data_IF_218384596394
#
_entry.id   IF_218384596394
#
_cell.length_a   1.000
_cell.length_b   1.000
_cell.length_c   1.000
_cell.angle_alpha   90.00
_cell.angle_beta   90.00
_cell.angle_gamma   90.00
#
_symmetry.space_group_name_H-M   'P 1'
#
loop_
_entity.id
_entity.type
_entity.pdbx_description
1 polymer ?
2 non-polymer ?
3 non-polymer ?
4 non-polymer ?
5 non-polymer ?
6 water ?
#
# COMPACT_ATOMS: atom_id res chain seq x y z
N UNK A 3 -8.32 -14.80 16.94
CA UNK A 3 -9.30 -13.77 17.26
C UNK A 3 -9.25 -12.55 16.32
N UNK A 4 -8.05 -11.98 16.05
CA UNK A 4 -8.00 -10.83 15.13
C UNK A 4 -8.39 -11.20 13.71
N UNK A 5 -7.73 -12.23 13.15
CA UNK A 5 -8.07 -12.66 11.80
C UNK A 5 -9.48 -13.22 11.72
N UNK A 6 -9.92 -13.90 12.77
CA UNK A 6 -11.26 -14.49 12.76
C UNK A 6 -12.34 -13.42 12.81
N UNK A 7 -12.14 -12.39 13.64
CA UNK A 7 -13.11 -11.30 13.70
C UNK A 7 -13.09 -10.46 12.44
N UNK A 8 -11.92 -10.29 11.82
CA UNK A 8 -11.82 -9.51 10.58
C UNK A 8 -12.60 -10.17 9.46
N UNK A 9 -12.67 -11.49 9.44
CA UNK A 9 -13.42 -12.19 8.39
C UNK A 9 -14.91 -12.21 8.66
N UNK A 10 -15.31 -12.21 9.94
CA UNK A 10 -16.74 -12.13 10.26
C UNK A 10 -17.33 -10.79 9.83
N UNK A 11 -16.58 -9.70 10.03
CA UNK A 11 -17.05 -8.39 9.61
C UNK A 11 -17.10 -8.30 8.09
N UNK A 12 -16.22 -9.03 7.39
CA UNK A 12 -16.28 -9.06 5.93
C UNK A 12 -17.62 -9.61 5.46
N UNK A 13 -18.07 -10.72 6.05
CA UNK A 13 -19.38 -11.26 5.72
C UNK A 13 -20.48 -10.27 6.03
N UNK A 14 -20.36 -9.56 7.16
CA UNK A 14 -21.36 -8.55 7.50
C UNK A 14 -21.33 -7.40 6.51
N UNK A 15 -20.14 -6.94 6.13
CA UNK A 15 -20.03 -5.84 5.16
C UNK A 15 -20.54 -6.30 3.79
N UNK A 16 -20.11 -7.48 3.34
CA UNK A 16 -20.54 -7.98 2.04
C UNK A 16 -22.05 -8.15 1.99
N UNK A 17 -22.64 -8.67 3.06
CA UNK A 17 -24.08 -8.90 3.07
C UNK A 17 -24.85 -7.59 2.99
N UNK A 18 -24.37 -6.55 3.68
CA UNK A 18 -25.04 -5.25 3.61
C UNK A 18 -24.95 -4.67 2.20
N UNK A 19 -23.75 -4.67 1.63
CA UNK A 19 -23.55 -4.07 0.31
C UNK A 19 -24.40 -4.77 -0.74
N UNK A 20 -24.44 -6.10 -0.70
CA UNK A 20 -25.18 -6.84 -1.72
C UNK A 20 -26.69 -6.71 -1.50
N UNK A 21 -27.14 -6.74 -0.25
CA UNK A 21 -28.57 -6.55 0.01
C UNK A 21 -28.99 -5.12 -0.34
N UNK A 22 -28.13 -4.14 -0.09
CA UNK A 22 -28.44 -2.77 -0.49
C UNK A 22 -28.65 -2.68 -1.99
N UNK A 23 -27.78 -3.34 -2.77
CA UNK A 23 -27.98 -3.38 -4.22
C UNK A 23 -29.30 -4.05 -4.59
N UNK A 24 -29.65 -5.12 -3.87
CA UNK A 24 -30.90 -5.82 -4.14
C UNK A 24 -32.11 -5.00 -3.73
N UNK A 25 -32.06 -4.41 -2.53
CA UNK A 25 -33.22 -3.74 -1.97
C UNK A 25 -33.37 -2.29 -2.40
N UNK A 26 -32.26 -1.59 -2.68
CA UNK A 26 -32.31 -0.17 -2.98
C UNK A 26 -31.85 0.18 -4.39
N UNK A 27 -31.18 -0.72 -5.10
CA UNK A 27 -30.65 -0.42 -6.42
C UNK A 27 -31.25 -1.31 -7.51
N UNK A 28 -32.25 -2.11 -7.18
CA UNK A 28 -33.03 -2.86 -8.17
C UNK A 28 -32.17 -3.88 -8.92
N UNK A 29 -31.19 -4.45 -8.24
CA UNK A 29 -30.28 -5.40 -8.87
C UNK A 29 -30.87 -6.81 -8.86
N UNK A 30 -30.76 -7.49 -9.98
CA UNK A 30 -31.24 -8.85 -10.14
C UNK A 30 -30.30 -9.84 -9.46
N UNK A 31 -30.81 -11.02 -9.08
CA UNK A 31 -29.95 -12.00 -8.40
C UNK A 31 -28.71 -12.39 -9.19
N UNK A 32 -28.81 -12.51 -10.52
CA UNK A 32 -27.67 -12.93 -11.32
C UNK A 32 -26.50 -11.98 -11.14
N UNK A 33 -26.76 -10.67 -11.13
CA UNK A 33 -25.68 -9.70 -10.96
C UNK A 33 -25.22 -9.61 -9.52
N UNK A 34 -26.09 -9.90 -8.55
CA UNK A 34 -25.68 -9.90 -7.15
C UNK A 34 -24.66 -11.01 -6.90
N UNK A 35 -24.96 -12.22 -7.39
CA UNK A 35 -23.99 -13.31 -7.26
C UNK A 35 -22.74 -13.02 -8.06
N UNK A 36 -22.87 -12.34 -9.20
CA UNK A 36 -21.69 -11.95 -9.97
C UNK A 36 -20.81 -10.99 -9.19
N UNK A 37 -21.43 -10.04 -8.47
CA UNK A 37 -20.65 -9.10 -7.69
C UNK A 37 -20.12 -9.71 -6.40
N UNK A 38 -20.82 -10.69 -5.84
CA UNK A 38 -20.28 -11.42 -4.70
C UNK A 38 -18.99 -12.15 -5.08
N UNK A 39 -18.99 -12.79 -6.25
CA UNK A 39 -17.79 -13.50 -6.70
C UNK A 39 -16.66 -12.53 -6.99
N UNK A 40 -16.97 -11.39 -7.61
CA UNK A 40 -15.93 -10.41 -7.92
C UNK A 40 -15.36 -9.79 -6.64
N UNK A 41 -16.22 -9.54 -5.65
CA UNK A 41 -15.73 -9.01 -4.38
C UNK A 41 -14.80 -10.00 -3.69
N UNK A 42 -15.20 -11.27 -3.63
CA UNK A 42 -14.36 -12.30 -3.02
C UNK A 42 -13.05 -12.46 -3.77
N UNK A 43 -13.10 -12.35 -5.11
CA UNK A 43 -11.90 -12.57 -5.91
C UNK A 43 -10.89 -11.45 -5.73
N UNK A 44 -11.37 -10.20 -5.66
CA UNK A 44 -10.47 -9.04 -5.62
C UNK A 44 -10.08 -8.64 -4.21
N UNK A 45 -10.95 -8.85 -3.22
CA UNK A 45 -10.69 -8.37 -1.87
C UNK A 45 -10.11 -9.45 -0.95
N UNK A 46 -10.31 -10.72 -1.25
CA UNK A 46 -9.81 -11.81 -0.42
C UNK A 46 -8.62 -12.48 -1.10
N UNK A 47 -7.73 -13.03 -0.28
CA UNK A 47 -6.57 -13.77 -0.76
C UNK A 47 -5.24 -13.19 -0.34
N UNK A 48 -5.17 -11.90 -0.02
CA UNK A 48 -3.94 -11.28 0.40
C UNK A 48 -3.59 -11.61 1.83
N UNK A 49 -2.62 -10.88 2.36
CA UNK A 49 -2.16 -11.07 3.73
C UNK A 49 -2.93 -10.19 4.72
N UNK A 50 -3.68 -9.19 4.24
CA UNK A 50 -4.52 -8.34 5.07
C UNK A 50 -3.71 -7.53 6.08
N UNK A 51 -2.45 -7.23 5.74
CA UNK A 51 -1.61 -6.49 6.68
C UNK A 51 -2.13 -5.08 6.91
N UNK A 52 -2.66 -4.43 5.86
CA UNK A 52 -3.22 -3.10 6.04
C UNK A 52 -4.46 -3.13 6.91
N UNK A 53 -5.35 -4.10 6.68
CA UNK A 53 -6.58 -4.17 7.46
C UNK A 53 -6.34 -4.61 8.89
N UNK A 54 -5.46 -5.58 9.10
CA UNK A 54 -5.18 -6.04 10.45
C UNK A 54 -4.43 -5.00 11.27
N UNK A 55 -3.68 -4.11 10.60
CA UNK A 55 -2.98 -3.05 11.32
C UNK A 55 -3.96 -2.12 12.01
N UNK A 56 -5.10 -1.82 11.37
CA UNK A 56 -6.11 -1.00 12.01
C UNK A 56 -6.65 -1.69 13.27
N UNK A 57 -6.75 -3.02 13.23
CA UNK A 57 -7.24 -3.76 14.39
C UNK A 57 -6.21 -3.73 15.52
N UNK A 58 -4.94 -3.97 15.18
CA UNK A 58 -3.90 -4.04 16.21
C UNK A 58 -3.68 -2.69 16.87
N UNK A 59 -3.84 -1.59 16.14
CA UNK A 59 -3.74 -0.28 16.75
C UNK A 59 -4.92 -0.02 17.68
N UNK A 60 -6.11 -0.51 17.31
CA UNK A 60 -7.30 -0.26 18.12
C UNK A 60 -7.25 -1.02 19.43
N UNK A 61 -6.73 -2.26 19.42
CA UNK A 61 -6.70 -3.05 20.65
C UNK A 61 -5.62 -2.55 21.60
N UNK A 62 -4.57 -1.92 21.08
CA UNK A 62 -3.52 -1.38 21.93
C UNK A 62 -3.91 -0.08 22.60
N UNK A 63 -4.88 0.65 22.04
CA UNK A 63 -5.29 1.92 22.62
C UNK A 63 -6.45 1.79 23.59
N UNK A 64 -7.28 0.76 23.45
CA UNK A 64 -8.32 0.51 24.44
C UNK A 64 -7.78 -0.10 25.72
N UNK A 65 -6.54 -0.61 25.70
CA UNK A 65 -5.89 -1.12 26.90
C UNK A 65 -5.22 -0.02 27.71
N UNK A 66 -5.03 1.17 27.13
CA UNK A 66 -4.41 2.28 27.84
C UNK A 66 -4.80 3.57 27.11
N UNK A 67 -5.79 4.26 27.63
CA UNK A 67 -6.27 5.50 27.02
C UNK A 67 -5.28 6.64 27.26
N UNK A 77 -16.14 -1.77 28.11
CA UNK A 77 -17.27 -2.67 27.99
C UNK A 77 -18.06 -2.46 26.71
N UNK A 78 -18.95 -1.47 26.71
CA UNK A 78 -19.75 -1.17 25.54
C UNK A 78 -18.95 -0.45 24.46
N UNK A 79 -17.91 0.29 24.84
CA UNK A 79 -17.08 1.00 23.88
C UNK A 79 -16.00 0.12 23.27
N UNK A 80 -15.60 -0.96 23.94
CA UNK A 80 -14.59 -1.85 23.38
C UNK A 80 -15.10 -2.55 22.13
N UNK A 81 -16.25 -3.22 22.23
CA UNK A 81 -16.79 -3.94 21.09
C UNK A 81 -17.10 -3.01 19.93
N UNK A 82 -17.50 -1.77 20.21
CA UNK A 82 -17.81 -0.81 19.15
C UNK A 82 -16.54 -0.36 18.43
N UNK A 83 -15.49 -0.04 19.19
CA UNK A 83 -14.24 0.40 18.56
C UNK A 83 -13.60 -0.73 17.77
N UNK A 84 -13.66 -1.96 18.30
CA UNK A 84 -13.10 -3.10 17.58
C UNK A 84 -13.86 -3.37 16.28
N UNK A 85 -15.18 -3.19 16.30
CA UNK A 85 -15.95 -3.35 15.07
C UNK A 85 -15.68 -2.22 14.09
N UNK A 86 -15.57 -0.99 14.58
CA UNK A 86 -15.26 0.14 13.71
C UNK A 86 -13.88 -0.01 13.09
N UNK A 87 -12.92 -0.58 13.81
CA UNK A 87 -11.60 -0.80 13.24
C UNK A 87 -11.63 -1.86 12.14
N UNK A 88 -12.51 -2.85 12.27
CA UNK A 88 -12.62 -3.88 11.23
C UNK A 88 -13.23 -3.30 9.96
N UNK A 89 -14.21 -2.41 10.09
CA UNK A 89 -14.77 -1.76 8.91
C UNK A 89 -13.73 -0.86 8.24
N UNK A 90 -12.97 -0.12 9.05
CA UNK A 90 -11.88 0.69 8.49
C UNK A 90 -10.81 -0.19 7.86
N UNK A 91 -10.57 -1.38 8.44
CA UNK A 91 -9.61 -2.30 7.85
C UNK A 91 -10.04 -2.77 6.47
N UNK A 92 -11.33 -3.03 6.29
CA UNK A 92 -11.82 -3.46 4.98
C UNK A 92 -11.93 -2.30 4.00
N UNK A 93 -12.05 -1.07 4.48
CA UNK A 93 -11.99 0.09 3.58
C UNK A 93 -10.64 0.14 2.87
N UNK A 94 -9.56 -0.10 3.60
CA UNK A 94 -8.24 -0.08 2.99
C UNK A 94 -8.04 -1.28 2.09
N UNK A 95 -8.54 -2.45 2.51
CA UNK A 95 -8.42 -3.64 1.67
C UNK A 95 -9.20 -3.48 0.37
N UNK A 96 -10.43 -2.96 0.45
CA UNK A 96 -11.19 -2.68 -0.76
C UNK A 96 -10.48 -1.62 -1.60
N UNK A 97 -9.90 -0.61 -0.96
CA UNK A 97 -9.13 0.40 -1.68
C UNK A 97 -7.93 -0.24 -2.37
N UNK A 98 -7.25 -1.17 -1.69
CA UNK A 98 -6.13 -1.88 -2.30
C UNK A 98 -6.61 -2.74 -3.47
N UNK A 99 -7.75 -3.41 -3.31
CA UNK A 99 -8.32 -4.16 -4.43
C UNK A 99 -8.64 -3.26 -5.60
N UNK A 100 -9.10 -2.03 -5.31
CA UNK A 100 -9.37 -1.07 -6.36
C UNK A 100 -8.10 -0.70 -7.12
N UNK A 101 -7.00 -0.47 -6.40
CA UNK A 101 -5.74 -0.15 -7.06
C UNK A 101 -5.24 -1.31 -7.90
N UNK A 102 -5.36 -2.55 -7.40
CA UNK A 102 -4.88 -3.71 -8.14
C UNK A 102 -5.67 -3.91 -9.42
N UNK A 103 -6.99 -3.75 -9.36
CA UNK A 103 -7.81 -3.86 -10.57
C UNK A 103 -7.38 -2.82 -11.59
N UNK A 104 -7.15 -1.58 -11.15
CA UNK A 104 -6.66 -0.54 -12.06
C UNK A 104 -5.32 -0.92 -12.66
N UNK A 105 -4.47 -1.62 -11.91
CA UNK A 105 -3.18 -2.04 -12.45
C UNK A 105 -3.35 -3.14 -13.50
N UNK A 106 -4.34 -4.03 -13.29
CA UNK A 106 -4.57 -5.10 -14.26
C UNK A 106 -5.00 -4.54 -15.60
N UNK A 107 -5.79 -3.46 -15.60
CA UNK A 107 -6.25 -2.86 -16.85
C UNK A 107 -5.08 -2.29 -17.64
N UNK A 108 -4.02 -1.87 -16.96
CA UNK A 108 -2.88 -1.26 -17.64
C UNK A 108 -2.09 -2.31 -18.44
N UNK A 109 -1.83 -3.47 -17.85
CA UNK A 109 -0.98 -4.47 -18.47
C UNK A 109 -1.75 -5.53 -19.23
N UNK A 110 -3.07 -5.62 -19.06
CA UNK A 110 -3.84 -6.59 -19.83
C UNK A 110 -3.93 -6.23 -21.30
N UNK A 111 -3.75 -4.96 -21.65
CA UNK A 111 -3.81 -4.53 -23.03
C UNK A 111 -2.98 -3.25 -23.24
N UNK A 124 -17.34 -4.15 -28.83
CA UNK A 124 -16.97 -3.73 -27.47
C UNK A 124 -16.42 -4.88 -26.63
N UNK A 125 -15.24 -4.69 -26.05
CA UNK A 125 -14.62 -5.71 -25.21
C UNK A 125 -15.26 -5.66 -23.85
N UNK A 126 -16.14 -6.63 -23.55
CA UNK A 126 -16.91 -6.59 -22.33
C UNK A 126 -16.07 -6.90 -21.10
N UNK A 127 -14.94 -7.62 -21.27
CA UNK A 127 -14.10 -7.92 -20.11
C UNK A 127 -13.34 -6.70 -19.63
N UNK A 128 -12.94 -5.82 -20.55
CA UNK A 128 -12.31 -4.57 -20.13
C UNK A 128 -13.35 -3.61 -19.57
N UNK A 129 -14.56 -3.63 -20.13
CA UNK A 129 -15.64 -2.82 -19.57
C UNK A 129 -15.96 -3.23 -18.15
N UNK A 130 -15.96 -4.54 -17.88
CA UNK A 130 -16.23 -5.01 -16.52
C UNK A 130 -15.06 -4.72 -15.59
N UNK A 131 -13.83 -4.75 -16.10
CA UNK A 131 -12.67 -4.45 -15.27
C UNK A 131 -12.71 -3.00 -14.79
N UNK A 132 -12.99 -2.07 -15.71
CA UNK A 132 -13.15 -0.68 -15.32
C UNK A 132 -14.31 -0.52 -14.35
N UNK A 133 -15.43 -1.21 -14.62
CA UNK A 133 -16.58 -1.14 -13.72
C UNK A 133 -16.23 -1.71 -12.35
N UNK A 134 -15.48 -2.81 -12.31
CA UNK A 134 -15.03 -3.37 -11.04
C UNK A 134 -14.23 -2.34 -10.23
N UNK A 135 -13.30 -1.65 -10.87
CA UNK A 135 -12.49 -0.67 -10.17
C UNK A 135 -13.31 0.47 -9.60
N UNK A 136 -14.37 0.87 -10.30
CA UNK A 136 -15.24 1.93 -9.79
C UNK A 136 -16.09 1.44 -8.63
N UNK A 137 -16.56 0.19 -8.69
CA UNK A 137 -17.40 -0.33 -7.63
C UNK A 137 -16.61 -0.57 -6.35
N UNK A 138 -15.38 -1.09 -6.48
CA UNK A 138 -14.56 -1.33 -5.29
C UNK A 138 -14.26 -0.02 -4.56
N UNK A 139 -14.00 1.05 -5.29
CA UNK A 139 -13.74 2.34 -4.65
C UNK A 139 -15.01 2.87 -3.99
N UNK A 140 -16.13 2.87 -4.72
CA UNK A 140 -17.39 3.36 -4.16
C UNK A 140 -17.81 2.54 -2.94
N UNK A 141 -17.49 1.25 -2.91
CA UNK A 141 -17.86 0.41 -1.78
C UNK A 141 -17.18 0.86 -0.49
N UNK A 142 -16.00 1.48 -0.59
CA UNK A 142 -15.36 2.03 0.60
C UNK A 142 -16.19 3.16 1.18
N UNK A 143 -16.84 3.95 0.30
CA UNK A 143 -17.70 5.03 0.78
C UNK A 143 -19.00 4.49 1.34
N UNK A 144 -19.60 3.49 0.68
CA UNK A 144 -20.88 2.97 1.13
C UNK A 144 -20.77 2.28 2.47
N UNK A 145 -19.72 1.46 2.67
CA UNK A 145 -19.57 0.79 3.95
C UNK A 145 -19.19 1.75 5.07
N UNK A 146 -18.59 2.90 4.73
CA UNK A 146 -18.28 3.89 5.75
C UNK A 146 -19.50 4.74 6.09
N UNK A 147 -20.27 5.14 5.07
CA UNK A 147 -21.48 5.92 5.32
C UNK A 147 -22.54 5.14 6.08
N UNK A 148 -22.48 3.80 6.06
CA UNK A 148 -23.46 2.98 6.74
C UNK A 148 -23.05 2.72 8.19
N UNK A 149 -21.94 2.01 8.39
CA UNK A 149 -21.54 1.60 9.73
C UNK A 149 -21.06 2.75 10.59
N UNK A 150 -20.71 3.88 9.99
CA UNK A 150 -20.25 5.06 10.73
C UNK A 150 -21.24 6.22 10.60
N UNK A 151 -22.51 5.91 10.34
CA UNK A 151 -23.50 6.98 10.14
C UNK A 151 -23.66 7.83 11.39
N UNK A 152 -23.63 7.21 12.58
CA UNK A 152 -23.77 7.92 13.83
C UNK A 152 -22.43 8.20 14.51
N UNK A 153 -21.32 8.07 13.77
CA UNK A 153 -20.05 8.36 14.42
C UNK A 153 -19.70 9.83 14.24
N UNK A 154 -19.18 10.48 15.29
CA UNK A 154 -18.76 11.88 15.15
C UNK A 154 -17.57 12.07 14.22
N UNK A 155 -16.79 11.03 13.97
CA UNK A 155 -15.60 11.13 13.13
C UNK A 155 -15.87 10.76 11.67
N UNK A 156 -17.14 10.62 11.29
CA UNK A 156 -17.45 10.20 9.92
C UNK A 156 -16.92 11.20 8.90
N UNK A 157 -17.10 12.49 9.14
CA UNK A 157 -16.63 13.49 8.19
C UNK A 157 -15.11 13.55 8.13
N UNK A 158 -14.46 13.53 9.30
CA UNK A 158 -13.00 13.57 9.32
C UNK A 158 -12.39 12.30 8.75
N UNK A 159 -13.06 11.16 8.92
CA UNK A 159 -12.54 9.91 8.37
C UNK A 159 -12.56 9.92 6.85
N UNK A 160 -13.66 10.40 6.25
CA UNK A 160 -13.76 10.43 4.80
C UNK A 160 -12.76 11.39 4.19
N UNK A 161 -12.50 12.52 4.86
CA UNK A 161 -11.57 13.51 4.31
C UNK A 161 -10.14 12.98 4.31
N UNK A 162 -9.72 12.36 5.41
CA UNK A 162 -8.38 11.78 5.46
C UNK A 162 -8.27 10.58 4.53
N UNK A 163 -9.34 9.80 4.38
CA UNK A 163 -9.34 8.68 3.46
C UNK A 163 -9.25 9.16 2.01
N UNK A 164 -10.07 10.16 1.65
CA UNK A 164 -10.05 10.67 0.29
C UNK A 164 -8.73 11.37 -0.03
N UNK A 165 -8.12 12.03 0.95
CA UNK A 165 -6.86 12.72 0.69
C UNK A 165 -5.73 11.73 0.48
N UNK A 166 -5.71 10.65 1.25
CA UNK A 166 -4.69 9.62 1.06
C UNK A 166 -4.88 8.92 -0.28
N UNK A 167 -6.13 8.66 -0.67
CA UNK A 167 -6.39 8.09 -1.99
C UNK A 167 -5.91 9.03 -3.09
N UNK A 168 -6.17 10.33 -2.94
CA UNK A 168 -5.64 11.31 -3.89
C UNK A 168 -4.11 11.29 -3.89
N UNK A 169 -3.51 11.16 -2.72
CA UNK A 169 -2.05 11.07 -2.62
C UNK A 169 -1.51 9.88 -3.40
N UNK A 170 -2.19 8.74 -3.31
CA UNK A 170 -1.73 7.54 -4.02
C UNK A 170 -1.79 7.74 -5.53
N UNK A 171 -2.86 8.38 -6.02
CA UNK A 171 -2.97 8.63 -7.45
C UNK A 171 -1.88 9.58 -7.94
N UNK A 172 -1.49 10.54 -7.09
CA UNK A 172 -0.39 11.42 -7.45
C UNK A 172 0.93 10.65 -7.46
N UNK A 173 1.12 9.76 -6.50
CA UNK A 173 2.33 8.94 -6.48
C UNK A 173 2.42 8.01 -7.68
N UNK A 174 1.28 7.52 -8.16
CA UNK A 174 1.28 6.70 -9.36
C UNK A 174 1.67 7.51 -10.59
N UNK A 175 1.32 8.80 -10.62
CA UNK A 175 1.78 9.66 -11.71
C UNK A 175 3.30 9.82 -11.67
N UNK A 176 3.87 10.00 -10.48
CA UNK A 176 5.32 10.11 -10.35
C UNK A 176 6.02 8.84 -10.80
N UNK A 177 5.43 7.69 -10.48
CA UNK A 177 6.08 6.42 -10.81
C UNK A 177 5.96 6.11 -12.30
N UNK A 178 4.78 6.34 -12.88
CA UNK A 178 4.53 5.98 -14.28
C UNK A 178 5.35 6.87 -15.21
N UNK A 179 5.52 8.14 -14.87
CA UNK A 179 6.21 9.10 -15.72
C UNK A 179 7.64 9.38 -15.24
N UNK A 180 8.26 8.43 -14.54
CA UNK A 180 9.61 8.67 -14.03
C UNK A 180 10.69 8.54 -15.10
N UNK A 181 10.33 8.07 -16.30
CA UNK A 181 11.30 7.88 -17.37
C UNK A 181 11.08 8.80 -18.56
N UNK A 182 10.09 9.69 -18.49
CA UNK A 182 9.79 10.56 -19.62
C UNK A 182 9.63 12.01 -19.17
N UNK A 183 9.22 12.88 -20.10
CA UNK A 183 8.85 14.25 -19.81
C UNK A 183 7.36 14.39 -20.08
N UNK A 184 6.57 14.55 -19.01
CA UNK A 184 5.13 14.65 -19.14
C UNK A 184 4.73 15.87 -19.95
N UNK A 185 4.25 15.64 -21.16
CA UNK A 185 3.84 16.74 -22.05
C UNK A 185 2.52 17.35 -21.61
N UNK A 198 14.62 8.88 -20.07
CA UNK A 198 15.05 10.07 -19.34
C UNK A 198 15.43 9.70 -17.91
N UNK A 199 16.71 9.86 -17.58
CA UNK A 199 17.23 9.47 -16.27
C UNK A 199 17.52 10.68 -15.38
N UNK A 200 16.97 11.85 -15.71
CA UNK A 200 17.19 13.03 -14.90
C UNK A 200 16.51 12.90 -13.54
N UNK A 201 15.34 12.27 -13.49
CA UNK A 201 14.61 12.06 -12.24
C UNK A 201 15.03 10.79 -11.52
N UNK A 202 16.07 10.11 -12.00
CA UNK A 202 16.59 8.91 -11.35
C UNK A 202 17.55 9.30 -10.23
N UNK A 203 16.97 9.88 -9.18
CA UNK A 203 17.71 10.30 -8.00
C UNK A 203 17.11 9.63 -6.77
N UNK A 204 17.84 9.70 -5.66
CA UNK A 204 17.37 9.08 -4.43
C UNK A 204 16.25 9.88 -3.79
N UNK A 205 16.28 11.20 -3.91
CA UNK A 205 15.20 12.01 -3.36
C UNK A 205 13.90 11.80 -4.12
N UNK A 206 13.97 11.68 -5.45
CA UNK A 206 12.77 11.40 -6.22
C UNK A 206 12.27 9.98 -6.00
N UNK A 207 13.19 9.03 -5.80
CA UNK A 207 12.78 7.68 -5.42
C UNK A 207 11.99 7.70 -4.12
N UNK A 208 12.43 8.50 -3.15
CA UNK A 208 11.69 8.60 -1.89
C UNK A 208 10.33 9.27 -2.11
N UNK A 209 10.26 10.21 -3.04
CA UNK A 209 8.96 10.84 -3.34
C UNK A 209 7.99 9.82 -3.92
N UNK A 210 8.47 8.95 -4.80
CA UNK A 210 7.61 7.92 -5.39
C UNK A 210 7.12 6.97 -4.31
N UNK A 211 8.04 6.46 -3.48
CA UNK A 211 7.65 5.54 -2.41
C UNK A 211 6.70 6.21 -1.45
N UNK A 212 6.95 7.48 -1.12
CA UNK A 212 6.12 8.20 -0.16
C UNK A 212 4.67 8.27 -0.63
N UNK A 213 4.45 8.82 -1.82
CA UNK A 213 3.09 9.08 -2.26
C UNK A 213 2.42 7.83 -2.84
N UNK A 214 3.17 7.00 -3.55
CA UNK A 214 2.56 5.85 -4.22
C UNK A 214 2.24 4.72 -3.24
N UNK A 215 3.04 4.56 -2.19
CA UNK A 215 2.91 3.38 -1.34
C UNK A 215 2.80 3.71 0.14
N UNK A 216 3.69 4.56 0.65
CA UNK A 216 3.83 4.72 2.09
C UNK A 216 2.56 5.29 2.73
N UNK A 217 1.91 6.24 2.07
CA UNK A 217 0.80 6.95 2.69
C UNK A 217 -0.39 6.03 2.96
N UNK A 218 -0.76 5.20 1.98
CA UNK A 218 -1.94 4.37 2.13
C UNK A 218 -1.64 3.01 2.73
N UNK A 219 -0.40 2.53 2.64
CA UNK A 219 -0.07 1.22 3.19
C UNK A 219 0.35 1.29 4.65
N UNK A 220 1.05 2.34 5.06
CA UNK A 220 1.56 2.45 6.41
C UNK A 220 0.91 3.56 7.22
N UNK A 221 0.80 4.76 6.66
CA UNK A 221 0.24 5.87 7.43
C UNK A 221 -1.26 5.73 7.60
N UNK A 222 -1.97 5.37 6.53
CA UNK A 222 -3.43 5.31 6.59
C UNK A 222 -3.95 4.28 7.59
N UNK A 223 -3.45 3.04 7.64
CA UNK A 223 -3.94 2.11 8.68
C UNK A 223 -3.68 2.60 10.09
N UNK A 224 -2.57 3.30 10.32
CA UNK A 224 -2.31 3.85 11.65
C UNK A 224 -3.29 4.97 12.00
N UNK A 225 -3.52 5.89 11.06
CA UNK A 225 -4.41 7.01 11.32
C UNK A 225 -5.82 6.50 11.58
N UNK A 226 -6.31 5.57 10.76
CA UNK A 226 -7.66 5.04 10.97
C UNK A 226 -7.77 4.28 12.29
N UNK A 227 -6.68 3.64 12.72
CA UNK A 227 -6.69 3.00 14.03
C UNK A 227 -6.75 4.01 15.17
N UNK A 228 -6.16 5.18 14.98
CA UNK A 228 -6.23 6.24 15.98
C UNK A 228 -7.58 6.95 15.97
N UNK A 229 -8.25 6.97 14.81
CA UNK A 229 -9.53 7.67 14.71
C UNK A 229 -10.63 6.88 15.41
N UNK A 230 -10.70 5.58 15.15
CA UNK A 230 -11.74 4.76 15.78
C UNK A 230 -11.49 4.64 17.27
N UNK A 231 -10.24 4.78 17.71
CA UNK A 231 -9.91 4.76 19.12
C UNK A 231 -10.00 6.14 19.76
N UNK A 232 -10.43 7.15 18.99
CA UNK A 232 -10.67 8.52 19.48
C UNK A 232 -9.41 9.18 20.03
N UNK A 233 -8.24 8.64 19.72
CA UNK A 233 -6.97 9.16 20.21
C UNK A 233 -6.13 9.76 19.08
N UNK A 234 -6.80 10.46 18.15
CA UNK A 234 -6.06 11.06 17.04
C UNK A 234 -5.21 12.24 17.48
N UNK A 235 -5.72 13.24 18.21
CA UNK A 235 -4.87 14.37 18.61
C UNK A 235 -3.93 14.08 19.78
N UNK A 236 -3.80 12.82 20.20
CA UNK A 236 -2.94 12.46 21.32
C UNK A 236 -1.61 11.87 20.87
N UNK A 237 -1.28 11.98 19.59
CA UNK A 237 -0.05 11.42 19.05
C UNK A 237 0.71 12.50 18.29
N UNK A 238 2.03 12.35 18.23
CA UNK A 238 2.87 13.23 17.41
C UNK A 238 2.78 12.74 15.98
N UNK A 239 2.02 13.47 15.15
CA UNK A 239 1.82 13.05 13.77
C UNK A 239 3.11 13.15 12.96
N UNK A 240 3.98 14.10 13.29
CA UNK A 240 5.23 14.22 12.57
C UNK A 240 6.10 12.98 12.69
N UNK A 241 6.25 12.47 13.92
CA UNK A 241 7.01 11.24 14.11
C UNK A 241 6.27 10.06 13.49
N UNK A 242 4.93 10.07 13.54
CA UNK A 242 4.15 8.99 12.94
C UNK A 242 4.31 8.97 11.43
N UNK A 243 4.18 10.15 10.79
CA UNK A 243 4.39 10.23 9.35
C UNK A 243 5.81 9.85 8.97
N UNK A 244 6.79 10.30 9.76
CA UNK A 244 8.18 9.99 9.46
C UNK A 244 8.44 8.49 9.52
N UNK A 245 7.79 7.79 10.46
CA UNK A 245 7.93 6.35 10.53
C UNK A 245 7.26 5.65 9.35
N UNK A 246 6.10 6.14 8.94
CA UNK A 246 5.40 5.53 7.81
C UNK A 246 6.21 5.64 6.53
N UNK A 247 6.87 6.78 6.30
CA UNK A 247 7.70 6.93 5.11
C UNK A 247 8.93 6.03 5.18
N UNK A 248 9.57 5.95 6.35
CA UNK A 248 10.76 5.12 6.49
C UNK A 248 10.43 3.65 6.36
N UNK A 249 9.31 3.21 6.95
CA UNK A 249 8.91 1.80 6.83
C UNK A 249 8.56 1.46 5.39
N UNK A 250 7.84 2.36 4.70
CA UNK A 250 7.56 2.14 3.29
C UNK A 250 8.82 2.15 2.45
N UNK A 251 9.77 3.01 2.81
CA UNK A 251 11.06 3.03 2.12
C UNK A 251 11.83 1.74 2.34
N UNK A 252 11.88 1.26 3.59
CA UNK A 252 12.52 -0.02 3.87
C UNK A 252 11.86 -1.15 3.09
N UNK A 253 10.53 -1.17 3.06
CA UNK A 253 9.81 -2.21 2.35
C UNK A 253 10.07 -2.14 0.84
N UNK A 254 10.10 -0.93 0.28
CA UNK A 254 10.23 -0.80 -1.17
C UNK A 254 11.64 -1.13 -1.64
N UNK A 255 12.67 -0.80 -0.86
CA UNK A 255 14.04 -1.12 -1.24
C UNK A 255 14.22 -2.63 -1.33
N UNK A 256 13.73 -3.35 -0.32
CA UNK A 256 13.77 -4.82 -0.38
C UNK A 256 12.93 -5.34 -1.53
N UNK A 257 11.80 -4.69 -1.82
CA UNK A 257 10.95 -5.14 -2.91
C UNK A 257 11.64 -4.99 -4.26
N UNK A 258 12.31 -3.85 -4.49
CA UNK A 258 13.01 -3.65 -5.75
C UNK A 258 14.14 -4.65 -5.92
N UNK A 259 14.81 -5.02 -4.83
CA UNK A 259 15.91 -5.97 -4.89
C UNK A 259 15.37 -7.36 -5.21
N UNK A 260 14.29 -7.77 -4.56
CA UNK A 260 13.69 -9.08 -4.84
C UNK A 260 13.10 -9.13 -6.24
N UNK A 261 12.61 -8.00 -6.75
CA UNK A 261 12.06 -7.98 -8.10
C UNK A 261 13.12 -8.31 -9.15
N UNK A 262 14.39 -8.07 -8.83
CA UNK A 262 15.47 -8.22 -9.81
C UNK A 262 16.21 -9.54 -9.70
N UNK A 263 16.35 -10.12 -8.50
CA UNK A 263 17.15 -11.32 -8.33
C UNK A 263 16.39 -12.52 -7.79
N UNK A 264 15.26 -12.32 -7.12
CA UNK A 264 14.49 -13.46 -6.63
C UNK A 264 13.80 -14.14 -7.81
N UNK A 265 13.96 -15.46 -7.99
CA UNK A 265 13.37 -16.14 -9.14
C UNK A 265 11.85 -16.10 -9.08
N UNK A 266 11.17 -16.29 -10.22
CA UNK A 266 9.71 -16.13 -10.24
C UNK A 266 8.97 -17.08 -9.31
N UNK A 267 9.34 -18.36 -9.28
CA UNK A 267 8.63 -19.33 -8.45
C UNK A 267 8.80 -19.05 -6.96
N UNK A 268 9.83 -18.30 -6.58
CA UNK A 268 10.03 -17.92 -5.18
C UNK A 268 9.51 -16.52 -4.87
N UNK A 269 9.56 -15.61 -5.85
CA UNK A 269 9.03 -14.26 -5.64
C UNK A 269 7.51 -14.23 -5.70
N UNK A 270 6.90 -15.16 -6.44
CA UNK A 270 5.46 -15.16 -6.66
C UNK A 270 5.02 -14.47 -7.92
N UNK A 271 5.89 -13.73 -8.59
CA UNK A 271 5.58 -13.07 -9.83
C UNK A 271 6.85 -13.01 -10.68
N UNK A 272 6.72 -12.44 -11.87
CA UNK A 272 7.86 -12.26 -12.77
C UNK A 272 8.39 -10.84 -12.56
N UNK A 273 9.66 -10.74 -12.18
CA UNK A 273 10.25 -9.42 -12.00
C UNK A 273 10.41 -8.70 -13.32
N UNK A 274 9.91 -7.47 -13.40
CA UNK A 274 9.89 -6.75 -14.67
C UNK A 274 10.32 -5.29 -14.54
N UNK A 275 11.01 -4.92 -13.45
CA UNK A 275 11.38 -3.53 -13.25
C UNK A 275 12.38 -3.07 -14.30
N UNK A 276 13.32 -3.93 -14.70
CA UNK A 276 14.31 -3.56 -15.70
C UNK A 276 13.65 -3.33 -17.06
N UNK A 277 12.79 -4.28 -17.47
CA UNK A 277 12.09 -4.14 -18.74
C UNK A 277 11.19 -2.92 -18.76
N UNK A 278 10.57 -2.59 -17.63
CA UNK A 278 9.67 -1.45 -17.54
C UNK A 278 10.40 -0.14 -17.21
N UNK A 279 11.73 -0.19 -17.08
CA UNK A 279 12.53 1.00 -16.81
C UNK A 279 12.04 1.73 -15.56
N UNK A 280 11.77 0.98 -14.50
CA UNK A 280 11.28 1.58 -13.27
C UNK A 280 12.39 2.35 -12.57
N UNK A 281 11.99 3.34 -11.78
CA UNK A 281 12.92 4.09 -10.93
C UNK A 281 13.08 3.36 -9.61
N UNK A 282 13.79 2.24 -9.67
CA UNK A 282 13.98 1.38 -8.52
C UNK A 282 15.19 1.85 -7.71
N UNK A 283 15.31 1.30 -6.50
CA UNK A 283 16.46 1.62 -5.66
C UNK A 283 17.76 1.17 -6.29
N UNK A 284 17.74 0.03 -7.00
CA UNK A 284 18.96 -0.46 -7.65
C UNK A 284 19.41 0.47 -8.76
N UNK A 285 18.47 1.10 -9.48
CA UNK A 285 18.85 1.96 -10.59
C UNK A 285 19.47 3.26 -10.11
N UNK A 286 18.84 3.91 -9.12
CA UNK A 286 19.33 5.21 -8.67
C UNK A 286 20.64 5.05 -7.89
N UNK A 287 20.83 3.90 -7.23
CA UNK A 287 22.08 3.66 -6.52
C UNK A 287 23.21 3.34 -7.48
N UNK A 288 22.91 2.59 -8.55
CA UNK A 288 23.91 2.25 -9.54
C UNK A 288 24.44 3.50 -10.24
N UNK A 289 23.53 4.40 -10.66
CA UNK A 289 23.93 5.59 -11.39
C UNK A 289 24.83 6.51 -10.58
N UNK A 290 24.78 6.43 -9.25
CA UNK A 290 25.62 7.29 -8.42
C UNK A 290 27.05 6.78 -8.34
N UNK A 291 27.27 5.47 -8.41
CA UNK A 291 28.61 4.90 -8.27
C UNK A 291 29.10 4.20 -9.52
N UNK A 292 28.46 4.41 -10.66
CA UNK A 292 28.89 3.81 -11.92
C UNK A 292 29.87 4.72 -12.63
N UNK A 293 30.78 4.11 -13.40
CA UNK A 293 31.70 4.88 -14.21
C UNK A 293 30.97 5.49 -15.40
N UNK A 294 31.63 6.46 -16.04
CA UNK A 294 31.02 7.14 -17.18
C UNK A 294 30.70 6.16 -18.31
N UNK A 295 31.56 5.16 -18.51
CA UNK A 295 31.30 4.17 -19.56
C UNK A 295 30.27 3.14 -19.13
N UNK A 296 30.15 2.86 -17.83
CA UNK A 296 29.14 1.94 -17.35
C UNK A 296 27.74 2.53 -17.45
N UNK A 297 27.61 3.84 -17.23
CA UNK A 297 26.31 4.50 -17.40
C UNK A 297 25.85 4.38 -18.84
N UNK A 298 26.78 4.53 -19.80
CA UNK A 298 26.43 4.33 -21.19
C UNK A 298 25.96 2.90 -21.45
N UNK A 299 26.63 1.92 -20.83
CA UNK A 299 26.18 0.54 -20.96
C UNK A 299 24.86 0.31 -20.25
N UNK A 300 24.62 1.02 -19.14
CA UNK A 300 23.36 0.89 -18.45
C UNK A 300 22.21 1.52 -19.25
N UNK A 301 22.42 2.74 -19.75
CA UNK A 301 21.38 3.41 -20.52
C UNK A 301 21.05 2.67 -21.80
N UNK A 302 22.03 1.95 -22.37
CA UNK A 302 21.80 1.22 -23.61
C UNK A 302 21.09 -0.09 -23.39
N UNK A 303 21.04 -0.60 -22.15
CA UNK A 303 20.40 -1.87 -21.85
C UNK A 303 19.15 -1.74 -20.99
N UNK A 304 18.94 -0.61 -20.34
CA UNK A 304 17.81 -0.45 -19.43
C UNK A 304 16.53 -0.16 -20.21
N UNK A 305 15.42 -0.70 -19.72
CA UNK A 305 14.13 -0.47 -20.36
C UNK A 305 13.91 -1.28 -21.62
N UNK A 306 14.38 -2.52 -21.65
CA UNK A 306 14.24 -3.37 -22.83
C UNK A 306 13.80 -4.76 -22.40
N UNK A 307 12.98 -5.39 -23.23
CA UNK A 307 12.52 -6.74 -22.96
C UNK A 307 13.45 -7.84 -23.39
N UNK A 308 14.58 -7.50 -24.02
CA UNK A 308 15.53 -8.50 -24.47
C UNK A 308 16.16 -9.21 -23.27
N UNK A 309 16.28 -10.54 -23.39
CA UNK A 309 16.71 -11.34 -22.24
C UNK A 309 18.14 -11.01 -21.80
N UNK A 310 19.00 -10.63 -22.74
CA UNK A 310 20.40 -10.38 -22.40
C UNK A 310 20.65 -8.94 -21.96
N UNK A 311 19.87 -7.98 -22.46
CA UNK A 311 19.97 -6.62 -21.94
C UNK A 311 19.54 -6.56 -20.48
N UNK A 312 18.52 -7.35 -20.12
CA UNK A 312 18.13 -7.44 -18.72
C UNK A 312 19.21 -8.15 -17.91
N UNK A 313 19.81 -9.20 -18.47
CA UNK A 313 20.91 -9.87 -17.79
C UNK A 313 22.14 -8.97 -17.70
N UNK A 314 22.35 -8.10 -18.68
CA UNK A 314 23.44 -7.13 -18.60
C UNK A 314 23.21 -6.16 -17.44
N UNK A 315 21.97 -5.72 -17.24
CA UNK A 315 21.65 -4.83 -16.13
C UNK A 315 21.88 -5.53 -14.80
N UNK A 316 21.45 -6.80 -14.70
CA UNK A 316 21.71 -7.57 -13.49
C UNK A 316 23.21 -7.74 -13.26
N UNK A 317 23.97 -7.96 -14.34
CA UNK A 317 25.42 -8.07 -14.20
C UNK A 317 26.03 -6.77 -13.70
N UNK A 318 25.56 -5.63 -14.21
CA UNK A 318 26.06 -4.34 -13.74
C UNK A 318 25.70 -4.11 -12.28
N UNK A 319 24.49 -4.48 -11.88
CA UNK A 319 24.10 -4.36 -10.48
C UNK A 319 24.97 -5.24 -9.58
N UNK A 320 25.30 -6.45 -10.05
CA UNK A 320 26.09 -7.37 -9.23
C UNK A 320 27.53 -6.90 -9.12
N UNK A 321 28.12 -6.45 -10.23
CA UNK A 321 29.52 -6.03 -10.21
C UNK A 321 29.73 -4.74 -9.43
N UNK A 322 28.71 -3.89 -9.35
CA UNK A 322 28.82 -2.64 -8.61
C UNK A 322 28.70 -2.84 -7.10
N UNK A 323 28.60 -4.09 -6.64
CA UNK A 323 28.48 -4.39 -5.21
C UNK A 323 27.27 -3.68 -4.59
N UNK A 324 26.15 -3.69 -5.31
CA UNK A 324 24.93 -3.09 -4.78
C UNK A 324 24.34 -3.91 -3.65
N UNK A 325 24.69 -5.20 -3.56
CA UNK A 325 24.20 -6.02 -2.47
C UNK A 325 24.78 -5.58 -1.13
N UNK A 326 26.00 -5.05 -1.14
CA UNK A 326 26.64 -4.65 0.09
C UNK A 326 26.06 -3.34 0.57
N UNK A 327 25.77 -2.45 -0.39
CA UNK A 327 25.07 -1.21 -0.07
C UNK A 327 23.62 -1.48 0.33
N UNK A 328 23.02 -2.56 -0.17
CA UNK A 328 21.64 -2.89 0.18
C UNK A 328 21.52 -3.26 1.65
N UNK A 329 22.46 -4.04 2.17
CA UNK A 329 22.43 -4.40 3.59
C UNK A 329 22.70 -3.17 4.45
N UNK A 330 23.63 -2.31 4.02
CA UNK A 330 23.96 -1.13 4.81
C UNK A 330 22.83 -0.11 4.77
N UNK A 331 22.21 0.08 3.61
CA UNK A 331 21.12 1.05 3.50
C UNK A 331 19.93 0.63 4.37
N UNK A 332 19.55 -0.66 4.31
CA UNK A 332 18.43 -1.13 5.09
C UNK A 332 18.73 -1.10 6.58
N UNK A 333 19.97 -1.42 6.96
CA UNK A 333 20.35 -1.34 8.37
C UNK A 333 20.24 0.08 8.89
N UNK A 334 20.70 1.06 8.10
CA UNK A 334 20.59 2.46 8.51
C UNK A 334 19.14 2.89 8.65
N UNK A 335 18.30 2.50 7.68
CA UNK A 335 16.87 2.81 7.77
C UNK A 335 16.26 2.13 8.99
N UNK A 336 16.61 0.86 9.21
CA UNK A 336 16.10 0.14 10.38
C UNK A 336 16.54 0.82 11.67
N UNK A 337 17.76 1.36 11.70
CA UNK A 337 18.21 2.11 12.87
C UNK A 337 17.37 3.37 13.06
N UNK A 338 17.02 4.06 11.96
CA UNK A 338 16.15 5.22 12.07
C UNK A 338 14.76 4.82 12.53
N UNK A 339 14.28 3.64 12.11
CA UNK A 339 12.98 3.17 12.54
C UNK A 339 13.01 2.75 14.01
N UNK A 340 14.00 1.93 14.37
CA UNK A 340 14.10 1.44 15.75
C UNK A 340 14.31 2.56 16.75
N UNK A 341 14.76 3.73 16.31
CA UNK A 341 14.98 4.86 17.20
C UNK A 341 13.84 5.89 17.18
N UNK A 342 13.07 5.94 16.09
CA UNK A 342 11.98 6.90 16.00
C UNK A 342 10.74 6.47 16.77
N UNK A 343 10.57 5.17 17.01
CA UNK A 343 9.42 4.68 17.78
C UNK A 343 9.48 5.18 19.23
N UNK A 344 10.68 5.50 19.73
CA UNK A 344 10.80 5.94 21.12
C UNK A 344 10.25 7.35 21.32
N UNK A 345 10.49 8.23 20.36
CA UNK A 345 9.86 9.56 20.43
C UNK A 345 8.34 9.45 20.45
N UNK A 346 7.79 8.42 19.81
CA UNK A 346 6.35 8.26 19.74
C UNK A 346 5.77 7.71 21.04
N UNK A 347 6.55 6.93 21.79
CA UNK A 347 6.06 6.33 23.02
C UNK A 347 6.19 7.25 24.23
N UNK A 348 7.07 8.27 24.17
CA UNK A 348 7.15 9.25 25.25
C UNK A 348 5.86 10.04 25.39
N UNK A 349 5.05 10.13 24.33
CA UNK A 349 3.77 10.81 24.36
C UNK A 349 2.59 9.91 24.09
N UNK A 350 2.78 8.74 23.47
CA UNK A 350 1.71 7.80 23.20
C UNK A 350 2.27 6.40 23.32
N UNK A 351 2.26 5.81 24.52
CA UNK A 351 2.93 4.52 24.70
C UNK A 351 2.23 3.37 23.99
N UNK A 352 0.90 3.29 24.08
CA UNK A 352 0.19 2.18 23.45
C UNK A 352 0.28 2.20 21.93
N UNK A 353 0.40 3.38 21.34
CA UNK A 353 0.54 3.48 19.89
C UNK A 353 1.83 2.83 19.42
N UNK A 354 2.91 3.00 20.18
CA UNK A 354 4.22 2.51 19.74
C UNK A 354 4.27 0.98 19.71
N UNK A 355 3.45 0.31 20.53
CA UNK A 355 3.47 -1.14 20.54
C UNK A 355 2.98 -1.71 19.22
N UNK A 356 1.99 -1.07 18.60
CA UNK A 356 1.47 -1.55 17.32
C UNK A 356 2.39 -1.19 16.16
N UNK A 357 3.05 -0.04 16.22
CA UNK A 357 3.99 0.33 15.17
C UNK A 357 5.16 -0.65 15.13
N UNK A 358 5.58 -1.16 16.29
CA UNK A 358 6.63 -2.18 16.32
C UNK A 358 6.15 -3.48 15.68
N UNK A 359 4.91 -3.87 15.95
CA UNK A 359 4.35 -5.04 15.30
C UNK A 359 4.20 -4.83 13.80
N UNK A 360 3.82 -3.63 13.38
CA UNK A 360 3.78 -3.32 11.96
C UNK A 360 5.18 -3.32 11.35
N UNK A 361 6.16 -2.73 12.06
CA UNK A 361 7.53 -2.78 11.59
C UNK A 361 8.08 -4.20 11.60
N UNK A 362 7.63 -5.03 12.54
CA UNK A 362 8.04 -6.43 12.54
C UNK A 362 7.55 -7.17 11.30
N UNK A 363 6.41 -6.77 10.76
CA UNK A 363 5.94 -7.38 9.51
C UNK A 363 6.78 -6.92 8.33
N UNK A 364 7.35 -5.71 8.40
CA UNK A 364 8.19 -5.19 7.34
C UNK A 364 9.64 -5.59 7.54
#
# INVERSE_FOLDING_TARGET
GPMPMQMFMQVYDEIQMFLLEELELKFDMDPNRVRYLRKMMDTTCLGGKYNRGLTVIDVAESLLSLSPNNNGEEDDGARRKRVLHDACVCGWMIEFLQAHYLVEDDIMDNSVTRRGKPCWYRHPDVTVQCAINDGLLLKSWTHMMAMHFFADRPFLQDLLCRFNRVDYTTAVGQLYDVTSMFDSNKLDPDVSQPTTTDFAEFTLSNYKRIVKYKTAYYTYLLPLVMGLIVSEALPTVDMGVTEELAMLMGEYFQVQDDVMDCFTPPERLGKVGTDIQDAKCSWLAVTFLAKASSAQVAEFKANYGSGDSEKVATVRRLYEEADLQGDYVAYEAAVAEQVKELIEKLRLCSPGFAASVETLWGKTYKRQK
#
